data_IF_183002583237
#
_entry.id   IF_183002583237
#
_cell.length_a   1.000
_cell.length_b   1.000
_cell.length_c   1.000
_cell.angle_alpha   90.00
_cell.angle_beta   90.00
_cell.angle_gamma   90.00
#
_symmetry.space_group_name_H-M   'P 1'
#
loop_
_entity.id
_entity.type
_entity.pdbx_description
1 polymer ?
#
# COMPACT_ATOMS: atom_id res chain seq x y z
N UNK A 1 -22.92 -11.91 12.17
CA UNK A 1 -21.20 -12.50 12.17
C UNK A 1 -20.31 -11.00 12.37
N UNK A 2 -19.55 -10.39 13.34
CA UNK A 2 -18.61 -9.29 13.67
C UNK A 2 -17.45 -9.93 13.10
N UNK A 3 -17.35 -9.04 11.37
CA UNK A 3 -15.65 -8.87 11.04
C UNK A 3 -14.81 -7.90 11.34
N UNK A 4 -13.23 -7.67 11.25
CA UNK A 4 -12.61 -6.76 11.01
C UNK A 4 -11.58 -7.09 9.95
N UNK A 5 -11.49 -5.31 9.20
CA UNK A 5 -10.70 -5.52 7.88
C UNK A 5 -9.77 -4.43 8.50
N UNK A 6 -8.76 -5.39 8.15
CA UNK A 6 -7.23 -4.37 8.24
C UNK A 6 -6.19 -4.91 7.08
N UNK A 7 -5.33 -4.32 6.54
CA UNK A 7 -4.67 -3.87 4.76
C UNK A 7 -3.53 -3.43 5.71
N UNK A 8 -2.27 -3.51 4.35
CA UNK A 8 -1.05 -2.55 3.76
C UNK A 8 0.06 -2.22 5.22
N UNK A 9 -0.41 -3.56 6.19
CA UNK A 9 0.48 -3.46 7.19
C UNK A 9 1.89 -2.61 7.07
N UNK A 10 2.40 -3.24 6.25
CA UNK A 10 3.98 -2.79 5.92
C UNK A 10 5.41 -2.95 7.14
N UNK A 11 4.95 -3.79 8.11
CA UNK A 11 5.88 -3.97 9.30
C UNK A 11 7.13 -4.35 8.72
N UNK A 12 7.97 -3.25 9.48
CA UNK A 12 8.92 -2.98 8.99
C UNK A 12 9.37 -1.90 8.27
N UNK A 13 8.82 -0.82 7.71
CA UNK A 13 8.82 0.27 6.91
C UNK A 13 9.67 1.15 7.81
N UNK A 14 10.37 2.52 7.34
CA UNK A 14 11.47 3.25 7.38
C UNK A 14 10.37 4.65 6.89
N UNK A 15 10.07 5.34 7.68
CA UNK A 15 9.85 6.89 7.44
C UNK A 15 10.92 7.63 6.54
N UNK A 16 11.58 7.93 5.58
CA UNK A 16 12.54 8.96 4.76
C UNK A 16 13.81 8.77 6.22
N UNK A 17 13.85 6.94 6.08
CA UNK A 17 15.17 6.33 6.72
C UNK A 17 14.78 6.45 8.66
N UNK A 18 14.07 6.77 9.28
CA UNK A 18 13.76 6.90 10.72
C UNK A 18 12.92 5.39 10.77
N UNK A 19 12.76 5.10 12.24
CA UNK A 19 12.55 3.56 12.12
C UNK A 19 11.07 3.68 12.62
N UNK A 20 9.96 3.47 12.62
CA UNK A 20 8.81 3.13 12.84
C UNK A 20 8.31 1.83 14.21
N UNK A 21 9.14 0.97 14.03
CA UNK A 21 8.95 -0.25 14.88
C UNK A 21 8.36 -0.08 16.18
N UNK A 22 8.45 1.26 17.24
CA UNK A 22 7.67 1.93 18.65
C UNK A 22 6.27 2.32 17.95
N UNK A 23 6.19 2.71 16.98
CA UNK A 23 4.64 3.46 16.41
C UNK A 23 4.08 2.27 15.96
N UNK A 24 4.42 1.37 15.11
CA UNK A 24 4.03 0.48 14.56
C UNK A 24 3.45 -0.49 15.69
N UNK A 25 4.16 -0.90 16.71
CA UNK A 25 3.50 -1.76 17.95
C UNK A 25 2.58 -0.89 18.65
N UNK A 26 2.51 0.06 18.42
CA UNK A 26 1.62 0.95 19.87
C UNK A 26 0.47 0.66 18.81
N UNK A 27 0.26 0.65 17.39
CA UNK A 27 -1.03 0.75 16.50
C UNK A 27 -1.56 -1.07 16.75
N UNK A 28 -0.74 -1.59 16.35
CA UNK A 28 -1.13 -2.97 16.86
C UNK A 28 -1.47 -3.24 17.93
N UNK A 29 -1.04 -2.86 19.01
CA UNK A 29 -1.79 -3.10 20.60
C UNK A 29 -2.97 -2.61 20.48
N UNK A 30 -3.64 -1.36 19.98
CA UNK A 30 -4.50 -0.88 19.49
C UNK A 30 -5.29 -1.50 18.87
N UNK A 31 -5.04 -2.36 18.01
CA UNK A 31 -5.81 -3.45 17.18
C UNK A 31 -6.36 -4.71 18.07
N UNK A 32 -5.25 -5.28 19.09
CA UNK A 32 -5.71 -6.29 20.13
C UNK A 32 -6.63 -5.54 20.67
N UNK A 33 -6.83 -4.85 21.20
CA UNK A 33 -7.24 -3.78 22.68
C UNK A 33 -8.68 -3.80 21.74
N UNK A 34 -8.49 -3.32 21.15
CA UNK A 34 -10.36 -3.39 19.66
C UNK A 34 -10.63 -4.64 19.60
N UNK A 35 -9.71 -5.68 19.43
CA UNK A 35 -10.35 -6.85 19.08
C UNK A 35 -11.13 -7.78 20.38
N UNK A 36 -10.34 -7.55 21.68
CA UNK A 36 -10.57 -7.86 22.56
C UNK A 36 -11.60 -7.41 23.67
N UNK A 37 -11.78 -6.01 23.26
CA UNK A 37 -13.35 -5.02 23.47
C UNK A 37 -14.44 -5.73 22.70
N UNK A 38 -14.30 -5.75 20.89
CA UNK A 38 -15.28 -5.93 20.24
C UNK A 38 -15.57 -7.28 20.20
N UNK A 39 -14.73 -8.57 20.23
CA UNK A 39 -15.21 -9.89 20.18
C UNK A 39 -15.35 -9.93 19.06
N UNK A 40 -13.97 -9.89 17.28
CA UNK A 40 -14.66 -10.53 16.61
C UNK A 40 -14.86 -11.98 15.85
N UNK A 41 -15.54 -12.08 15.26
CA UNK A 41 -15.51 -13.67 14.83
C UNK A 41 -14.58 -14.24 13.83
N UNK A 42 -14.27 -13.14 12.93
CA UNK A 42 -12.86 -13.22 12.04
C UNK A 42 -12.37 -11.76 11.63
N UNK A 43 -11.24 -11.84 11.66
CA UNK A 43 -9.94 -10.67 11.38
C UNK A 43 -9.57 -11.11 9.99
N UNK A 44 -9.81 -10.19 9.18
CA UNK A 44 -9.26 -9.95 7.81
C UNK A 44 -8.28 -9.06 7.52
N UNK A 45 -7.22 -10.04 6.86
CA UNK A 45 -5.78 -8.74 6.64
C UNK A 45 -5.74 -9.26 4.85
N UNK A 46 -5.94 -7.51 4.65
CA UNK A 46 -6.17 -7.73 2.92
C UNK A 46 -4.33 -7.09 2.13
N UNK A 47 -3.74 -8.25 2.85
CA UNK A 47 -2.37 -8.51 1.74
C UNK A 47 -1.34 -7.30 2.53
N UNK A 48 -0.23 -7.06 1.73
CA UNK A 48 1.24 -6.23 2.73
C UNK A 48 1.40 -6.00 4.10
N UNK A 49 1.61 -7.28 4.68
CA UNK A 49 2.03 -7.52 5.89
C UNK A 49 3.65 -6.98 6.24
N UNK A 50 3.85 -7.61 5.43
CA UNK A 50 5.65 -6.74 5.59
C UNK A 50 5.65 -5.61 4.44
N UNK A 51 6.55 -4.74 4.75
CA UNK A 51 6.90 -3.61 3.93
C UNK A 51 7.98 -4.40 2.55
N UNK A 52 8.16 -5.57 2.70
CA UNK A 52 9.82 -6.09 2.07
C UNK A 52 9.35 -7.60 1.78
N UNK A 53 9.51 -7.93 0.39
CA UNK A 53 10.02 -10.06 0.27
C UNK A 53 10.45 -10.20 1.39
N UNK A 54 11.35 -9.76 1.89
CA UNK A 54 12.41 -10.46 2.45
C UNK A 54 12.69 -9.25 4.05
N UNK A 55 11.82 -10.03 4.82
CA UNK A 55 11.65 -8.82 6.41
C UNK A 55 12.85 -9.12 6.95
N UNK A 56 12.93 -8.16 7.69
CA UNK A 56 13.71 -7.79 8.98
C UNK A 56 13.23 -8.66 10.08
N UNK A 57 14.56 -9.65 10.96
CA UNK A 57 13.86 -10.28 11.69
C UNK A 57 13.20 -9.64 13.04
N UNK A 58 13.41 -8.07 13.24
CA UNK A 58 12.62 -7.67 13.61
C UNK A 58 11.36 -7.49 13.41
N UNK A 59 10.99 -7.03 11.97
CA UNK A 59 9.52 -6.94 11.65
C UNK A 59 8.75 -8.21 11.82
N UNK A 60 9.09 -9.85 11.66
CA UNK A 60 9.08 -10.94 11.99
C UNK A 60 8.87 -10.82 13.19
N UNK A 61 9.68 -10.56 14.17
CA UNK A 61 8.93 -10.65 15.72
C UNK A 61 7.93 -9.94 15.77
N UNK A 62 8.25 -8.86 15.08
CA UNK A 62 6.55 -8.14 15.80
C UNK A 62 5.10 -8.15 15.47
N UNK A 63 5.29 -9.15 13.92
CA UNK A 63 4.04 -9.38 13.41
C UNK A 63 3.80 -11.11 14.28
N UNK A 64 4.60 -11.75 14.93
CA UNK A 64 4.46 -12.83 15.47
C UNK A 64 4.09 -12.38 16.62
N UNK A 65 4.62 -11.27 17.32
CA UNK A 65 3.88 -10.76 18.64
C UNK A 65 2.33 -10.31 18.41
N UNK A 66 1.98 -9.71 17.38
CA UNK A 66 0.86 -9.35 16.97
C UNK A 66 0.28 -10.28 17.12
N UNK A 67 0.28 -11.15 15.88
CA UNK A 67 -0.86 -12.54 16.13
C UNK A 67 -1.01 -13.72 16.97
N UNK A 68 0.21 -13.58 17.93
CA UNK A 68 0.28 -14.46 19.32
C UNK A 68 -0.87 -13.83 20.11
N UNK A 69 -0.90 -12.26 20.61
CA UNK A 69 -1.69 -10.99 21.22
C UNK A 69 -2.94 -11.14 20.37
N UNK A 70 -3.27 -11.51 19.14
CA UNK A 70 -4.36 -11.59 18.82
C UNK A 70 -5.55 -12.70 19.20
N UNK A 71 -4.65 -13.90 19.02
CA UNK A 71 -5.00 -15.18 19.21
C UNK A 71 -5.22 -15.21 21.14
N UNK A 72 -4.40 -14.73 22.22
CA UNK A 72 -4.78 -14.52 23.52
C UNK A 72 -5.90 -13.63 23.81
N UNK A 73 -5.96 -12.38 23.23
CA UNK A 73 -7.30 -12.09 23.39
C UNK A 73 -8.50 -12.68 23.12
N UNK A 74 -8.62 -13.21 21.48
CA UNK A 74 -9.87 -13.67 20.88
C UNK A 74 -9.28 -15.29 20.39
N UNK A 75 -9.34 -15.78 21.07
CA UNK A 75 -9.01 -17.62 21.27
C UNK A 75 -9.52 -18.46 19.67
N UNK A 76 -11.36 -17.80 19.52
CA UNK A 76 -11.96 -18.20 18.98
C UNK A 76 -12.16 -17.94 17.65
N UNK A 77 -11.51 -16.51 17.60
CA UNK A 77 -11.41 -15.98 16.27
C UNK A 77 -10.62 -16.62 15.17
N UNK A 78 -11.21 -16.32 14.18
CA UNK A 78 -10.93 -16.65 12.99
C UNK A 78 -9.24 -15.65 12.28
N UNK A 79 -8.40 -16.12 12.29
CA UNK A 79 -7.91 -14.59 11.66
C UNK A 79 -7.37 -15.00 10.36
N UNK A 80 -7.84 -15.05 8.99
CA UNK A 80 -7.07 -14.35 7.34
C UNK A 80 -6.29 -13.59 6.85
N UNK A 81 -5.35 -14.20 6.41
CA UNK A 81 -4.39 -12.89 5.92
C UNK A 81 -3.98 -13.44 4.43
N UNK A 82 -3.73 -12.63 3.66
CA UNK A 82 -3.43 -12.97 2.10
C UNK A 82 -2.12 -12.15 1.86
N UNK A 83 -1.45 -12.41 1.24
CA UNK A 83 -0.15 -11.68 0.58
C UNK A 83 -0.57 -10.80 -0.12
N UNK A 84 0.51 -9.41 -0.15
CA UNK A 84 -0.05 -8.29 -1.38
C UNK A 84 1.28 -8.49 -2.07
N UNK A 85 1.53 -6.78 -2.57
CA UNK A 85 2.67 -7.13 -3.70
C UNK A 85 3.90 -7.05 -3.21
N UNK A 86 4.32 -6.43 -2.00
CA UNK A 86 5.64 -6.11 -1.53
C UNK A 86 5.95 -7.71 -0.51
N UNK A 87 5.36 -8.58 -0.47
CA UNK A 87 5.10 -9.63 0.66
C UNK A 87 5.63 -10.69 -0.64
N UNK A 88 6.36 -11.75 0.31
CA UNK A 88 6.93 -13.02 -0.42
C UNK A 88 5.46 -14.09 -0.50
N UNK A 89 5.21 -14.27 -1.44
CA UNK A 89 3.74 -15.53 -1.59
C UNK A 89 4.27 -16.67 -1.13
N UNK A 90 5.45 -17.32 -0.93
CA UNK A 90 5.68 -18.51 -0.73
C UNK A 90 6.43 -18.65 1.36
N UNK A 91 6.96 -16.71 1.55
CA UNK A 91 6.76 -16.69 2.77
C UNK A 91 5.71 -16.63 3.71
N UNK A 92 4.98 -15.97 3.44
CA UNK A 92 3.34 -16.26 3.61
C UNK A 92 2.66 -17.50 4.13
N UNK A 93 2.76 -18.26 3.07
CA UNK A 93 2.43 -19.77 3.26
C UNK A 93 3.29 -20.61 4.32
N UNK A 94 4.35 -20.15 4.36
CA UNK A 94 4.96 -20.84 5.56
C UNK A 94 4.48 -21.53 6.83
N UNK A 95 4.35 -22.51 6.97
CA UNK A 95 3.55 -23.33 7.83
C UNK A 95 2.02 -23.49 7.95
N UNK A 96 1.96 -23.39 6.99
CA UNK A 96 0.08 -23.08 6.97
C UNK A 96 -0.58 -24.21 7.55
N UNK A 97 -0.32 -25.45 6.67
CA UNK A 97 -0.98 -26.43 7.08
C UNK A 97 -1.30 -26.61 8.98
N UNK A 98 0.15 -26.05 9.73
CA UNK A 98 -0.08 -26.18 10.68
C UNK A 98 -0.83 -24.78 11.59
N UNK A 99 -0.63 -23.47 11.11
CA UNK A 99 -1.60 -22.87 11.24
C UNK A 99 -3.06 -22.87 11.49
N UNK A 100 -3.44 -23.73 10.59
CA UNK A 100 -5.17 -23.95 10.20
C UNK A 100 -5.30 -24.29 11.17
N UNK A 101 -4.62 -25.03 12.16
CA UNK A 101 -5.20 -25.67 13.40
C UNK A 101 -5.71 -25.23 14.72
N UNK A 102 -5.02 -23.68 14.47
CA UNK A 102 -5.11 -23.14 15.45
C UNK A 102 -6.37 -21.54 14.56
N UNK A 103 -7.19 -21.83 13.44
CA UNK A 103 -7.94 -21.05 13.18
C UNK A 103 -7.05 -19.82 12.23
N UNK A 104 -5.68 -19.69 11.88
CA UNK A 104 -5.24 -18.78 11.27
C UNK A 104 -4.97 -19.40 9.78
N UNK A 105 -5.20 -18.96 9.22
CA UNK A 105 -5.26 -19.10 7.07
C UNK A 105 -4.46 -17.96 6.82
N UNK A 106 -3.27 -18.13 6.21
CA UNK A 106 -2.38 -17.63 5.54
C UNK A 106 -2.13 -18.09 3.89
N UNK A 107 -2.59 -16.84 3.40
CA UNK A 107 -2.48 -17.49 1.92
C UNK A 107 -1.59 -16.60 0.99
N UNK A 108 -0.62 -17.44 0.36
CA UNK A 108 0.56 -16.71 0.37
C UNK A 108 0.75 -17.06 -1.73
N UNK A 109 -0.22 -17.49 -2.15
CA UNK A 109 0.25 -17.95 -3.63
C UNK A 109 -1.49 -17.97 -4.14
N UNK A 110 -1.32 -17.48 -5.60
CA UNK A 110 -2.85 -17.45 -6.18
C UNK A 110 -3.01 -19.05 -6.68
N UNK A 111 -4.09 -19.41 -7.04
CA UNK A 111 -4.21 -20.64 -7.81
C UNK A 111 -3.04 -20.75 -8.98
N UNK A 112 -2.61 -22.36 -9.02
CA UNK A 112 -1.46 -22.36 -9.55
C UNK A 112 -1.44 -23.35 -10.39
N UNK A 113 -2.53 -24.51 -10.04
CA UNK A 113 -3.06 -25.46 -11.18
C UNK A 113 -4.28 -25.12 -11.76
N UNK A 114 -4.85 -26.29 -12.87
CA UNK A 114 -5.76 -26.07 -13.85
C UNK A 114 -7.15 -26.48 -12.14
N UNK A 115 -6.80 -27.43 -11.23
CA UNK A 115 -7.74 -27.72 -10.70
C UNK A 115 -7.46 -27.09 -8.87
N UNK A 116 -6.49 -25.83 -9.21
CA UNK A 116 -7.05 -25.25 -8.05
C UNK A 116 -7.94 -24.28 -7.81
N UNK A 117 -8.76 -23.53 -6.99
CA UNK A 117 -9.24 -22.73 -6.64
C UNK A 117 -8.50 -21.01 -5.63
N UNK A 118 -9.80 -20.23 -5.77
CA UNK A 118 -9.59 -19.31 -4.56
C UNK A 118 -10.08 -20.16 -3.25
N UNK A 119 -9.03 -19.97 -2.63
CA UNK A 119 -9.28 -20.53 -1.01
C UNK A 119 -10.52 -20.41 -0.50
N UNK A 120 -11.45 -20.71 0.20
CA UNK A 120 -12.44 -20.59 0.76
C UNK A 120 -12.75 -21.25 1.73
N UNK A 121 -12.71 -20.63 2.79
CA UNK A 121 -13.41 -20.53 4.30
C UNK A 121 -14.49 -20.35 4.79
N UNK A 122 -15.54 -21.72 4.93
CA UNK A 122 -16.74 -21.49 5.49
C UNK A 122 -16.71 -21.28 7.30
N UNK A 123 -17.56 -19.92 7.41
CA UNK A 123 -17.72 -19.73 9.00
C UNK A 123 -19.30 -20.27 9.03
N UNK A 124 -19.92 -20.42 10.12
CA UNK A 124 -21.43 -20.51 10.27
C UNK A 124 -22.00 -19.49 11.47
N UNK A 125 -22.91 -18.70 10.99
CA UNK A 125 -23.57 -18.13 12.40
C UNK A 125 -24.76 -18.49 12.31
N UNK A 126 -25.86 -17.66 13.13
CA UNK A 126 -27.22 -17.77 13.38
C UNK A 126 -28.21 -17.70 12.08
N UNK A 127 -27.39 -17.13 11.17
CA UNK A 127 -28.05 -16.22 9.85
C UNK A 127 -27.68 -17.51 8.73
N UNK A 128 -27.14 -18.47 9.25
CA UNK A 128 -26.19 -19.25 8.22
C UNK A 128 -25.02 -19.53 7.61
N UNK A 129 -24.15 -19.73 6.81
CA UNK A 129 -23.01 -20.13 5.69
C UNK A 129 -22.34 -18.61 5.62
N UNK A 130 -21.31 -18.13 5.89
CA UNK A 130 -20.26 -17.16 5.04
C UNK A 130 -18.81 -17.69 4.64
N UNK A 131 -19.09 -17.16 3.51
CA UNK A 131 -18.08 -17.82 2.13
C UNK A 131 -16.55 -16.53 2.41
N UNK A 132 -15.47 -17.18 2.63
CA UNK A 132 -14.68 -15.93 2.64
C UNK A 132 -13.60 -16.56 1.57
N UNK A 133 -13.34 -15.59 0.50
CA UNK A 133 -12.50 -15.80 -0.85
C UNK A 133 -11.65 -15.39 -0.51
N UNK A 134 -10.11 -15.66 -0.38
CA UNK A 134 -8.85 -15.12 0.23
C UNK A 134 -8.43 -15.23 -1.58
N UNK A 135 -8.07 -14.43 -1.90
CA UNK A 135 -7.38 -13.96 -3.12
C UNK A 135 -6.21 -13.32 -3.05
N UNK A 136 -4.81 -13.70 -2.86
CA UNK A 136 -3.68 -13.11 -2.88
C UNK A 136 -3.30 -12.38 -3.65
N UNK A 137 -2.70 -10.81 -4.01
CA UNK A 137 -2.12 -10.36 -5.05
C UNK A 137 -1.48 -11.09 -6.08
N UNK A 138 -2.43 -11.30 -7.46
CA UNK A 138 -2.08 -11.74 -8.88
C UNK A 138 -1.69 -10.44 -10.26
N UNK A 139 -0.86 -11.89 -10.49
CA UNK A 139 0.03 -10.89 -11.68
C UNK A 139 -0.77 -11.68 -12.70
N UNK A 140 -1.31 -11.47 -14.20
CA UNK A 140 -1.51 -12.19 -15.11
C UNK A 140 -0.53 -13.43 -15.34
N UNK A 141 0.59 -13.24 -15.63
CA UNK A 141 1.41 -14.44 -15.82
C UNK A 141 1.75 -15.21 -14.80
N UNK A 142 1.09 -15.12 -13.50
CA UNK A 142 1.53 -15.92 -12.49
C UNK A 142 0.24 -17.01 -12.63
N UNK A 143 -0.83 -16.34 -13.52
CA UNK A 143 -2.62 -17.52 -13.24
C UNK A 143 -2.62 -18.09 -15.36
N UNK A 144 -1.91 -17.76 -15.99
CA UNK A 144 -1.62 -18.33 -17.42
C UNK A 144 -2.08 -19.47 -17.60
N UNK A 145 -2.10 -20.21 -16.86
CA UNK A 145 -2.38 -21.82 -17.07
C UNK A 145 -3.39 -22.41 -16.32
N UNK A 146 -3.82 -21.22 -16.00
CA UNK A 146 -5.47 -21.56 -15.38
C UNK A 146 -6.39 -21.31 -15.92
N UNK A 147 -6.03 -19.77 -16.40
CA UNK A 147 -7.42 -19.14 -17.29
C UNK A 147 -6.82 -18.89 -18.69
N UNK A 148 -5.69 -19.67 -19.11
CA UNK A 148 -5.48 -19.71 -20.36
C UNK A 148 -4.98 -18.27 -21.00
N UNK A 149 -4.43 -18.15 -22.69
CA UNK A 149 -4.46 -16.63 -22.72
C UNK A 149 -5.02 -16.42 -24.51
N UNK A 150 -4.64 -14.96 -24.42
CA UNK A 150 -5.48 -14.38 -25.83
C UNK A 150 -4.16 -14.59 -26.43
N UNK A 151 -4.14 -15.02 -27.82
CA UNK A 151 -3.57 -15.02 -28.81
C UNK A 151 -1.85 -15.22 -28.46
N UNK A 152 -2.05 -16.28 -27.34
CA UNK A 152 -0.32 -16.17 -27.15
C UNK A 152 -0.06 -15.13 -26.15
N UNK A 153 -0.89 -13.99 -25.64
CA UNK A 153 -0.42 -13.17 -24.62
C UNK A 153 -1.63 -12.95 -23.63
N UNK A 154 -0.68 -12.78 -22.30
CA UNK A 154 -1.52 -12.47 -21.13
C UNK A 154 -3.11 -11.94 -21.09
N UNK A 155 -3.60 -12.86 -20.51
CA UNK A 155 -5.22 -11.13 -19.90
C UNK A 155 -4.63 -10.04 -19.45
N UNK A 156 -4.95 -8.40 -19.84
CA UNK A 156 -5.19 -8.00 -18.76
C UNK A 156 -5.62 -8.43 -17.13
N UNK A 157 -4.89 -7.30 -16.50
CA UNK A 157 -5.03 -7.21 -14.95
C UNK A 157 -6.99 -7.76 -15.02
N UNK A 158 -7.43 -6.81 -15.47
CA UNK A 158 -9.28 -6.97 -15.30
C UNK A 158 -9.40 -8.48 -15.43
N UNK A 159 -9.34 -8.44 -17.30
CA UNK A 159 -9.60 -10.09 -17.36
C UNK A 159 -9.12 -11.15 -17.04
N UNK A 160 -8.00 -11.21 -16.08
CA UNK A 160 -7.66 -11.98 -15.23
C UNK A 160 -8.25 -12.37 -14.10
N UNK A 161 -8.76 -11.17 -13.31
CA UNK A 161 -9.28 -11.20 -11.99
C UNK A 161 -10.92 -11.85 -12.55
N UNK A 162 -11.43 -10.72 -13.43
CA UNK A 162 -12.61 -11.66 -14.22
C UNK A 162 -12.55 -13.35 -14.14
N UNK A 163 -11.88 -13.45 -14.60
CA UNK A 163 -11.90 -15.08 -14.96
C UNK A 163 -11.36 -15.84 -13.97
N UNK A 164 -10.61 -15.54 -13.24
CA UNK A 164 -10.62 -16.30 -11.68
C UNK A 164 -11.69 -16.00 -11.04
N UNK A 165 -12.48 -14.91 -10.83
CA UNK A 165 -13.80 -15.28 -9.73
C UNK A 165 -14.50 -15.86 -10.55
N UNK A 166 -14.79 -15.66 -11.93
CA UNK A 166 -16.01 -16.88 -12.67
C UNK A 166 -15.60 -18.07 -12.64
N UNK A 167 -14.45 -18.72 -12.21
CA UNK A 167 -14.30 -20.33 -12.16
C UNK A 167 -14.65 -20.72 -10.63
N UNK A 168 -15.34 -20.01 -9.98
CA UNK A 168 -15.60 -20.25 -8.68
C UNK A 168 -17.29 -20.44 -8.32
N UNK A 169 -17.54 -19.95 -9.69
CA UNK A 169 -19.27 -20.27 -9.29
C UNK A 169 -19.66 -19.50 -8.29
N UNK A 170 -19.57 -19.11 -8.08
CA UNK A 170 -20.20 -18.16 -6.40
C UNK A 170 -21.35 -18.26 -6.32
N UNK A 171 -22.13 -19.05 -5.35
CA UNK A 171 -23.87 -18.97 -5.32
C UNK A 171 -24.14 -17.32 -4.56
N UNK A 172 -24.67 -16.47 -5.56
CA UNK A 172 -25.20 -14.99 -4.84
C UNK A 172 -26.43 -15.01 -3.82
N UNK A 173 -26.98 -16.23 -3.73
CA UNK A 173 -27.83 -16.34 -2.23
C UNK A 173 -27.35 -16.64 -1.36
N UNK A 174 -25.83 -17.18 -0.79
CA UNK A 174 -24.99 -17.28 -0.33
C UNK A 174 -24.45 -16.24 0.46
N UNK A 175 -23.89 -15.60 1.74
CA UNK A 175 -23.23 -14.91 2.08
C UNK A 175 -21.67 -14.85 1.91
N UNK A 176 -21.32 -14.19 0.80
CA UNK A 176 -20.09 -14.24 0.10
C UNK A 176 -19.33 -12.78 0.42
N UNK A 177 -17.69 -13.13 1.40
CA UNK A 177 -16.86 -12.16 1.44
C UNK A 177 -15.50 -12.41 0.67
N UNK A 178 -15.39 -10.68 -0.05
CA UNK A 178 -13.83 -11.46 -1.06
C UNK A 178 -12.60 -10.67 -0.24
N UNK A 179 -11.60 -11.29 0.29
CA UNK A 179 -10.81 -11.05 1.11
C UNK A 179 -9.02 -10.38 0.02
N UNK A 180 -8.74 -9.78 -0.81
CA UNK A 180 -7.85 -9.46 -1.87
C UNK A 180 -7.05 -8.17 -1.74
N UNK A 181 -5.96 -8.13 -2.42
CA UNK A 181 -5.07 -7.12 -2.67
C UNK A 181 -4.74 -6.80 -4.00
N UNK A 182 -5.68 -5.80 -4.77
CA UNK A 182 -5.49 -5.29 -5.95
C UNK A 182 -5.65 -4.09 -6.39
N UNK A 183 -5.68 -3.63 -7.26
CA UNK A 183 -6.17 -1.65 -7.62
C UNK A 183 -7.55 -2.09 -8.34
N UNK A 184 -8.55 -1.98 -7.29
CA UNK A 184 -9.99 -2.01 -7.99
C UNK A 184 -10.27 -0.16 -7.89
N UNK A 185 -10.92 -0.25 -9.08
CA UNK A 185 -11.32 1.05 -9.25
C UNK A 185 -13.29 1.06 -9.46
N UNK A 186 -14.01 2.63 -9.24
CA UNK A 186 -14.72 2.48 -9.25
C UNK A 186 -15.54 2.21 -10.60
N UNK A 187 -16.47 1.51 -10.67
CA UNK A 187 -17.31 1.93 -12.50
C UNK A 187 -17.09 3.39 -12.83
N UNK A 188 -16.71 3.15 -14.05
CA UNK A 188 -16.51 4.46 -14.68
C UNK A 188 -15.40 5.79 -14.73
N UNK A 189 -14.71 5.09 -13.07
CA UNK A 189 -13.45 5.99 -12.72
C UNK A 189 -12.25 5.36 -13.84
N UNK A 190 -11.31 6.52 -14.04
CA UNK A 190 -9.98 5.88 -14.26
C UNK A 190 -9.06 6.33 -13.07
N UNK A 191 -8.28 4.99 -13.40
CA UNK A 191 -6.36 5.37 -12.33
C UNK A 191 -6.32 6.81 -12.32
N UNK A 192 -6.27 7.56 -13.24
CA UNK A 192 -5.72 9.40 -12.78
C UNK A 192 -6.21 10.09 -12.09
N UNK A 193 -7.86 9.56 -12.00
CA UNK A 193 -8.57 10.02 -10.96
C UNK A 193 -8.51 9.71 -9.63
N UNK A 194 -7.80 8.72 -9.62
CA UNK A 194 -7.69 8.18 -7.80
C UNK A 194 -5.99 9.22 -7.26
N UNK A 195 -6.27 9.17 -6.08
CA UNK A 195 -5.34 9.93 -5.69
C UNK A 195 -4.63 9.16 -4.60
N UNK A 196 -3.34 8.29 -5.09
CA UNK A 196 -2.80 7.62 -4.24
C UNK A 196 -1.43 7.86 -3.81
N UNK A 197 -1.03 7.58 -2.58
CA UNK A 197 -0.03 7.50 -1.47
C UNK A 197 1.22 7.50 -2.53
N UNK A 198 2.29 8.47 -1.98
CA UNK A 198 3.63 8.11 -2.49
C UNK A 198 4.47 6.84 -2.32
N UNK A 199 4.05 6.43 -1.25
CA UNK A 199 4.26 4.86 -0.63
C UNK A 199 3.80 3.58 -1.53
N UNK A 200 2.48 4.24 -2.19
CA UNK A 200 2.25 3.08 -3.05
C UNK A 200 3.29 2.42 -4.59
N UNK A 201 2.89 1.40 -4.35
CA UNK A 201 3.99 1.06 -5.86
C UNK A 201 2.71 1.68 -7.16
N UNK A 202 3.51 1.99 -7.93
CA UNK A 202 2.82 2.49 -8.97
C UNK A 202 3.24 1.64 -10.58
N UNK A 203 2.11 0.89 -10.70
CA UNK A 203 2.58 0.40 -12.45
C UNK A 203 2.41 1.84 -13.45
N UNK A 204 3.48 1.67 -14.31
CA UNK A 204 3.92 2.21 -15.53
C UNK A 204 2.21 1.64 -16.60
N UNK A 205 1.88 3.17 -16.93
CA UNK A 205 0.54 3.06 -17.53
C UNK A 205 -0.87 2.67 -16.84
N UNK A 206 -0.62 2.03 -15.79
CA UNK A 206 -1.63 1.65 -14.71
C UNK A 206 -2.62 0.54 -15.21
N UNK A 207 -1.80 -0.02 -16.28
CA UNK A 207 -2.12 -1.42 -16.83
C UNK A 207 -2.42 -2.48 -15.08
N UNK A 208 -2.81 -2.14 -14.15
CA UNK A 208 -2.58 -2.91 -13.03
C UNK A 208 -4.46 -3.00 -12.56
N UNK A 209 -4.89 -1.82 -13.29
CA UNK A 209 -5.84 -1.42 -12.95
C UNK A 209 -7.62 -2.79 -13.13
N UNK A 210 -8.54 -2.83 -12.06
CA UNK A 210 -9.51 -3.56 -12.32
C UNK A 210 -10.93 -2.92 -12.15
N UNK A 211 -11.53 -3.14 -13.01
CA UNK A 211 -12.99 -2.79 -12.50
C UNK A 211 -13.58 -3.35 -11.62
N UNK A 212 -14.27 -2.33 -10.27
CA UNK A 212 -14.86 -2.84 -9.97
C UNK A 212 -16.30 -3.66 -10.16
N UNK A 213 -16.90 -3.86 -11.49
CA UNK A 213 -17.91 -4.90 -11.21
C UNK A 213 -17.21 -6.11 -11.12
N UNK A 214 -16.28 -7.11 -11.26
CA UNK A 214 -15.71 -7.98 -10.54
C UNK A 214 -16.48 -7.88 -9.06
N UNK A 215 -17.04 -7.22 -8.37
CA UNK A 215 -16.56 -7.50 -7.01
C UNK A 215 -18.28 -7.96 -7.03
N UNK A 216 -19.04 -7.66 -7.82
CA UNK A 216 -20.86 -7.54 -7.80
C UNK A 216 -21.22 -8.90 -6.99
N UNK A 217 -20.60 -10.26 -7.01
CA UNK A 217 -20.50 -11.61 -6.44
C UNK A 217 -20.49 -11.18 -4.98
N UNK A 218 -20.29 -10.74 -4.59
CA UNK A 218 -19.76 -10.22 -2.97
C UNK A 218 -21.03 -9.62 -2.18
N UNK A 219 -21.23 -9.74 -0.88
CA UNK A 219 -21.85 -9.06 0.07
C UNK A 219 -20.73 -8.23 0.42
N UNK A 220 -19.97 -8.09 0.89
CA UNK A 220 -18.38 -7.68 1.38
C UNK A 220 -17.27 -7.90 0.92
N UNK A 221 -16.47 -6.71 0.08
CA UNK A 221 -15.11 -7.07 -0.56
C UNK A 221 -13.95 -6.11 0.50
N UNK A 222 -13.06 -7.08 1.48
CA UNK A 222 -12.09 -6.25 1.71
C UNK A 222 -11.10 -6.20 1.12
N UNK A 223 -10.46 -4.81 0.83
CA UNK A 223 -9.71 -4.42 -0.30
C UNK A 223 -8.31 -4.21 0.55
N UNK A 224 -7.52 -4.70 -0.11
CA UNK A 224 -6.03 -3.80 0.05
C UNK A 224 -5.05 -3.44 -0.87
N UNK A 225 -4.02 -3.03 -0.81
CA UNK A 225 -3.12 -2.24 -1.77
C UNK A 225 -3.41 -0.63 -1.72
N UNK A 226 -4.18 0.01 -1.55
CA UNK A 226 -4.29 1.25 -1.60
C UNK A 226 -4.47 2.20 -0.41
N UNK A 227 -3.90 3.01 -0.07
CA UNK A 227 -3.23 3.61 1.56
C UNK A 227 -4.04 4.38 1.98
N UNK A 228 -4.97 5.13 1.38
CA UNK A 228 -6.29 5.59 1.43
C UNK A 228 -6.94 5.25 2.23
N UNK A 229 -8.02 5.43 2.61
CA UNK A 229 -9.41 4.92 2.98
C UNK A 229 -9.92 5.31 1.62
N UNK A 230 -10.55 4.24 1.33
CA UNK A 230 -11.47 4.48 -0.19
C UNK A 230 -12.96 3.46 -0.22
N UNK A 231 -13.81 3.74 -1.06
CA UNK A 231 -14.87 2.96 -1.84
C UNK A 231 -14.83 2.77 -3.01
N UNK A 232 -15.09 1.54 -3.42
CA UNK A 232 -14.71 1.01 -4.96
C UNK A 232 -16.56 1.14 -5.51
N UNK A 233 -17.38 1.98 -5.11
CA UNK A 233 -18.49 2.08 -5.90
C UNK A 233 -19.81 2.33 -5.10
N UNK A 234 -19.34 1.23 -4.24
CA UNK A 234 -20.16 1.06 -2.85
C UNK A 234 -19.47 0.96 -1.27
N UNK A 235 -20.14 1.28 0.07
CA UNK A 235 -19.90 1.08 0.98
C UNK A 235 -19.58 -0.16 1.23
N UNK A 236 -19.69 -1.24 0.99
CA UNK A 236 -19.94 -2.65 0.63
C UNK A 236 -18.12 -3.27 0.58
N UNK A 237 -17.60 -2.40 -0.86
CA UNK A 237 -16.10 -2.88 -1.64
C UNK A 237 -15.17 -1.47 -1.13
N UNK A 238 -14.45 -1.70 -0.25
CA UNK A 238 -13.77 -0.70 0.34
C UNK A 238 -12.17 -1.37 0.56
N UNK A 239 -11.21 0.50 0.12
CA UNK A 239 -9.83 -0.35 0.95
C UNK A 239 -9.97 0.38 2.32
N UNK A 240 -9.15 -0.31 3.41
CA UNK A 240 -9.17 -0.15 4.83
C UNK A 240 -8.21 1.44 4.73
N UNK A 241 -7.07 1.02 3.85
CA UNK A 241 -5.84 1.97 3.71
C UNK A 241 -4.74 1.63 4.62
N UNK A 242 -3.63 2.01 4.98
CA UNK A 242 -2.76 2.11 6.05
C UNK A 242 -3.08 1.95 7.63
N UNK A 243 -2.71 1.28 8.26
CA UNK A 243 -2.70 1.97 10.04
C UNK A 243 -2.38 3.21 10.36
N UNK A 244 -1.27 3.60 9.41
CA UNK A 244 -0.32 4.44 10.03
C UNK A 244 0.34 5.35 8.51
N UNK A 245 0.33 6.77 8.50
CA UNK A 245 0.90 7.17 7.55
C UNK A 245 2.17 6.53 7.15
N UNK A 246 2.54 6.10 6.16
CA UNK A 246 3.94 5.85 5.91
C UNK A 246 4.42 6.70 4.88
N UNK A 247 3.63 8.04 4.44
CA UNK A 247 4.78 9.04 3.16
C UNK A 247 3.88 10.14 3.56
N UNK A 248 4.50 11.09 3.29
CA UNK A 248 4.24 12.80 3.12
C UNK A 248 2.88 13.34 2.60
N UNK A 249 2.39 12.35 1.67
CA UNK A 249 1.30 12.55 0.69
C UNK A 249 -0.04 11.76 1.83
N UNK A 250 0.11 11.32 3.29
CA UNK A 250 -0.42 10.67 3.99
C UNK A 250 -1.00 11.76 5.07
N UNK A 251 0.09 12.57 5.33
CA UNK A 251 -0.19 13.18 6.98
C UNK A 251 -1.56 14.08 6.78
N UNK A 252 -1.98 14.07 8.05
CA UNK A 252 -3.36 14.64 8.10
C UNK A 252 -4.28 13.50 7.65
N UNK A 253 -4.51 12.56 6.98
CA UNK A 253 -5.24 11.53 6.94
C UNK A 253 -6.07 10.95 8.17
N UNK A 254 -7.01 10.34 8.40
CA UNK A 254 -7.50 9.99 9.75
C UNK A 254 -7.32 8.22 8.89
N UNK A 255 -7.08 7.50 9.99
CA UNK A 255 -6.48 6.06 9.82
C UNK A 255 -7.39 4.99 10.62
N UNK A 256 -7.47 4.13 10.31
CA UNK A 256 -8.50 3.12 10.87
C UNK A 256 -8.36 1.41 10.68
N UNK A 257 -9.01 0.75 11.51
CA UNK A 257 -9.64 -0.33 10.77
C UNK A 257 -11.13 -0.17 10.42
N UNK A 258 -11.85 -1.54 9.81
CA UNK A 258 -13.32 -1.36 9.38
C UNK A 258 -13.71 -2.52 10.17
N UNK A 259 -14.71 -2.31 10.92
CA UNK A 259 -15.62 -2.90 11.70
C UNK A 259 -16.78 -3.05 11.06
N UNK A 260 -17.04 -4.70 10.47
CA UNK A 260 -18.43 -4.71 9.88
C UNK A 260 -19.26 -5.89 10.97
N UNK A 261 -20.55 -5.82 10.45
CA UNK A 261 -21.60 -6.51 10.79
C UNK A 261 -22.59 -6.93 9.92
N UNK A 262 -22.16 -8.42 9.67
CA UNK A 262 -23.06 -9.16 8.43
C UNK A 262 -23.95 -9.86 9.39
N UNK A 263 -25.45 -9.22 8.96
CA UNK A 263 -26.86 -9.88 9.83
C UNK A 263 -27.05 -10.90 8.68
N UNK A 264 -28.18 -11.25 8.22
CA UNK A 264 -29.08 -12.16 6.92
C UNK A 264 -28.37 -11.40 5.77
N UNK A 265 -28.70 -12.10 4.79
CA UNK A 265 -28.12 -12.00 3.23
C UNK A 265 -28.41 -10.32 2.92
N UNK A 266 -27.88 -9.76 2.67
CA UNK A 266 -28.23 -8.61 1.90
C UNK A 266 -27.94 -7.39 3.08
N UNK A 267 -27.54 -7.55 4.39
CA UNK A 267 -27.51 -6.87 5.41
C UNK A 267 -26.36 -6.57 5.91
N UNK A 268 -25.36 -5.78 5.67
CA UNK A 268 -24.15 -5.71 6.54
C UNK A 268 -23.76 -3.93 7.03
N UNK A 269 -23.43 -3.84 8.06
CA UNK A 269 -23.42 -3.01 8.40
C UNK A 269 -21.81 -2.89 8.39
N UNK A 270 -21.37 -1.64 8.50
CA UNK A 270 -19.63 -1.01 8.67
C UNK A 270 -19.44 0.43 9.34
N UNK A 271 -18.47 0.14 10.27
CA UNK A 271 -17.63 0.79 10.70
C UNK A 271 -16.31 1.07 10.92
N UNK A 272 -15.97 2.49 10.81
CA UNK A 272 -14.22 2.75 11.30
C UNK A 272 -14.33 2.81 12.64
N UNK A 273 -13.18 2.02 13.10
CA UNK A 273 -12.25 1.92 14.35
C UNK A 273 -11.74 2.98 14.05
N UNK A 274 -11.36 4.50 14.82
CA UNK A 274 -9.90 4.93 14.27
C UNK A 274 -8.67 4.72 15.41
N UNK A 275 -7.66 4.59 14.10
CA UNK A 275 -6.40 4.38 14.96
C UNK A 275 -5.78 6.00 15.07
N UNK A 276 -5.49 6.49 15.79
CA UNK A 276 -4.81 7.05 16.32
C UNK A 276 -3.10 7.10 16.89
N UNK A 277 -2.32 7.61 16.07
CA UNK A 277 -0.95 7.23 15.80
C UNK A 277 -0.52 7.96 17.08
N UNK A 278 0.98 6.82 17.99
CA UNK A 278 1.68 7.59 18.71
C UNK A 278 2.51 8.91 18.40
N UNK A 279 2.85 8.91 17.66
CA UNK A 279 3.58 10.61 16.99
C UNK A 279 2.90 10.15 15.49
N UNK A 280 2.09 11.55 15.57
CA UNK A 280 1.46 12.34 14.16
C UNK A 280 2.58 12.52 12.98
N UNK A 281 2.22 12.09 11.92
CA UNK A 281 3.17 12.77 10.79
C UNK A 281 2.48 14.28 9.91
N UNK A 282 2.72 15.43 10.38
CA UNK A 282 2.56 16.48 10.01
C UNK A 282 3.41 17.61 9.53
N UNK A 283 2.89 18.27 8.54
CA UNK A 283 3.72 19.24 7.53
C UNK A 283 3.46 20.61 8.17
N UNK A 284 4.35 21.36 8.35
CA UNK A 284 4.40 22.72 9.48
C UNK A 284 5.17 23.52 8.29
N UNK A 285 4.24 24.70 7.81
CA UNK A 285 4.85 25.86 7.23
C UNK A 285 4.55 27.07 8.01
N UNK A 286 5.68 27.70 7.11
CA UNK A 286 5.85 29.03 7.89
C UNK A 286 7.07 29.85 7.68
N UNK A 287 7.17 31.21 8.03
CA UNK A 287 8.73 31.82 8.53
C UNK A 287 9.38 30.94 9.80
N UNK A 288 10.34 30.78 10.10
CA UNK A 288 11.83 29.80 10.76
C UNK A 288 11.30 30.19 12.66
N UNK A 289 10.93 31.53 12.54
CA UNK A 289 10.65 31.90 13.98
C UNK A 289 9.00 31.08 14.27
N UNK A 290 7.77 31.02 13.48
CA UNK A 290 6.79 31.05 13.70
C UNK A 290 6.50 29.00 13.64
N UNK A 291 7.06 29.08 13.08
CA UNK A 291 7.72 27.38 12.70
C UNK A 291 7.91 26.71 14.27
N UNK A 292 9.03 27.06 14.72
CA UNK A 292 9.95 26.92 15.84
C UNK A 292 9.10 27.23 17.38
N UNK A 293 8.22 28.13 17.43
CA UNK A 293 6.61 27.97 18.44
C UNK A 293 5.81 26.92 18.31
N UNK A 294 6.16 25.76 17.34
CA UNK A 294 5.02 25.06 17.29
C UNK A 294 5.81 23.29 17.66
N UNK A 295 6.77 23.44 18.47
CA UNK A 295 7.66 22.28 18.70
C UNK A 295 7.14 21.24 19.51
N UNK A 296 6.91 19.95 18.91
CA UNK A 296 6.56 18.46 19.28
C UNK A 296 7.14 17.55 18.81
N UNK A 297 7.27 16.35 19.57
CA UNK A 297 7.68 14.86 19.66
C UNK A 297 7.00 14.49 18.01
N UNK A 298 6.29 15.32 17.09
CA UNK A 298 5.43 13.74 16.06
C UNK A 298 6.61 14.01 14.85
N UNK A 299 6.71 13.41 14.03
CA UNK A 299 7.51 13.02 12.62
C UNK A 299 7.27 14.21 12.12
N UNK A 300 7.78 15.44 11.58
CA UNK A 300 7.72 16.86 10.86
C UNK A 300 8.54 16.98 9.94
N UNK A 301 7.61 17.62 8.30
CA UNK A 301 7.82 17.97 7.14
C UNK A 301 8.00 19.37 7.79
N UNK A 302 9.04 20.16 7.95
CA UNK A 302 9.17 21.83 7.92
C UNK A 302 9.24 22.56 6.60
N UNK A 303 8.32 23.60 6.13
CA UNK A 303 8.55 23.90 5.07
C UNK A 303 8.09 25.75 5.20
N UNK A 304 9.71 26.10 4.72
CA UNK A 304 9.87 27.39 5.32
C UNK A 304 9.38 28.07 4.28
N UNK A 305 8.89 29.80 4.19
CA UNK A 305 8.52 30.29 3.67
C UNK A 305 9.74 31.57 3.84
N UNK A 306 10.37 31.59 4.38
CA UNK A 306 11.58 32.85 4.93
C UNK A 306 11.84 33.30 3.36
N UNK A 307 11.85 34.71 3.18
CA UNK A 307 12.24 35.82 1.86
C UNK A 307 13.86 35.69 2.19
N UNK A 308 14.18 35.88 3.32
CA UNK A 308 15.51 36.01 3.95
C UNK A 308 16.69 34.94 4.07
N UNK A 309 17.72 35.13 3.28
CA UNK A 309 18.56 34.08 3.41
C UNK A 309 18.46 33.22 4.75
N UNK A 310 18.87 32.72 5.23
CA UNK A 310 19.08 32.16 6.75
C UNK A 310 20.15 31.49 6.58
N UNK A 311 21.05 31.40 7.66
CA UNK A 311 22.19 30.82 7.85
C UNK A 311 21.94 28.99 8.26
N UNK A 312 22.32 28.53 7.50
CA UNK A 312 21.44 27.03 7.25
C UNK A 312 21.79 26.34 8.26
N UNK A 313 23.32 26.36 8.71
CA UNK A 313 23.51 25.83 9.83
C UNK A 313 22.92 26.18 11.57
N UNK A 314 22.39 27.39 11.83
CA UNK A 314 22.10 27.50 12.67
C UNK A 314 20.12 27.62 12.70
N UNK A 315 19.95 27.24 11.23
CA UNK A 315 18.38 26.79 10.85
C UNK A 315 18.14 25.81 11.55
N UNK A 316 19.15 24.75 10.96
CA UNK A 316 19.24 22.93 11.05
C UNK A 316 19.40 22.94 12.55
N UNK A 317 19.75 23.37 13.20
CA UNK A 317 20.60 23.15 14.27
C UNK A 317 19.28 23.60 15.10
N UNK A 318 18.97 24.66 15.40
CA UNK A 318 17.28 25.62 15.79
C UNK A 318 16.17 24.36 15.37
N UNK A 319 15.99 23.86 14.47
CA UNK A 319 14.82 22.79 13.86
C UNK A 319 14.65 21.73 14.15
N UNK A 320 16.37 21.26 14.63
CA UNK A 320 15.69 19.53 14.94
C UNK A 320 15.91 19.52 16.66
N UNK A 321 16.49 20.17 16.96
CA UNK A 321 15.96 21.12 18.43
C UNK A 321 14.72 21.22 18.77
N UNK A 322 13.77 21.75 18.22
CA UNK A 322 11.84 21.72 17.91
C UNK A 322 11.38 20.91 17.63
N UNK A 323 12.13 19.63 16.72
CA UNK A 323 11.52 18.66 16.18
C UNK A 323 12.45 17.62 16.33
N UNK A 324 12.55 16.94 17.60
CA UNK A 324 13.28 15.54 17.38
C UNK A 324 13.15 14.56 16.57
N UNK A 325 12.18 14.49 16.04
CA UNK A 325 11.85 13.63 14.50
C UNK A 325 11.13 14.15 13.48
N UNK A 326 12.20 15.12 13.21
CA UNK A 326 12.52 16.36 12.16
C UNK A 326 12.05 15.29 10.99
N UNK A 327 11.77 15.39 9.86
CA UNK A 327 12.02 14.14 8.41
C UNK A 327 12.77 15.10 7.47
N UNK A 328 12.13 16.23 7.06
CA UNK A 328 12.62 17.20 6.39
C UNK A 328 12.27 18.41 6.35
N UNK A 329 13.23 19.42 6.06
CA UNK A 329 13.22 20.79 5.67
C UNK A 329 13.33 20.93 4.09
N UNK A 330 12.08 21.98 3.80
CA UNK A 330 11.90 22.52 2.49
C UNK A 330 12.13 23.93 2.78
N UNK A 331 12.46 24.55 1.52
CA UNK A 331 12.32 26.14 1.26
C UNK A 331 11.58 26.50 -0.21
N UNK A 332 10.40 26.96 0.35
CA UNK A 332 9.71 27.32 -1.00
C UNK A 332 10.25 28.55 -2.01
N UNK A 333 11.25 29.32 -1.21
CA UNK A 333 11.46 30.43 -2.15
C UNK A 333 13.41 30.15 -2.24
N UNK A 334 13.67 29.13 -2.65
CA UNK A 334 14.74 28.97 -3.43
C UNK A 334 14.68 29.16 -4.70
N UNK A 335 15.15 30.10 -5.15
CA UNK A 335 14.96 31.17 -6.47
C UNK A 335 14.85 30.13 -7.31
N UNK A 336 13.77 30.01 -7.94
CA UNK A 336 13.60 29.90 -9.47
C UNK A 336 14.55 30.32 -10.48
N UNK A 337 15.81 29.57 -10.31
CA UNK A 337 16.97 30.29 -11.21
C UNK A 337 15.51 29.85 -12.63
N UNK A 338 15.04 30.54 -13.12
CA UNK A 338 14.56 31.12 -14.35
C UNK A 338 15.89 30.55 -15.36
N UNK A 339 16.46 29.51 -15.53
CA UNK A 339 16.80 28.71 -16.48
C UNK A 339 15.24 28.38 -17.65
N UNK A 340 15.32 30.26 -18.09
CA UNK A 340 14.75 30.12 -19.60
C UNK A 340 15.59 29.60 -20.55
N UNK A 341 15.54 28.06 -20.76
CA UNK A 341 15.67 27.57 -21.71
C UNK A 341 15.43 28.25 -22.29
N UNK A 342 15.61 29.31 -23.79
CA UNK A 342 15.03 29.41 -24.76
C UNK A 342 15.10 28.45 -26.07
N UNK A 343 14.42 27.63 -25.48
CA UNK A 343 14.06 26.35 -26.33
C UNK A 343 13.62 27.03 -27.19
N UNK A 344 14.63 27.27 -28.63
CA UNK A 344 14.19 27.75 -30.02
C UNK A 344 13.61 26.85 -30.79
N UNK A 345 12.14 26.43 -30.69
CA UNK A 345 11.80 25.43 -31.62
C UNK A 345 12.86 25.63 -33.04
N UNK A 346 12.95 24.00 -33.07
CA UNK A 346 13.91 23.47 -34.44
C UNK A 346 15.21 24.02 -34.57
N UNK A 347 16.05 23.02 -33.24
CA UNK A 347 17.33 22.67 -33.61
C UNK A 347 16.97 21.05 -33.28
N UNK A 348 17.24 20.11 -34.43
CA UNK A 348 17.56 18.63 -34.29
C UNK A 348 19.02 18.87 -32.89
N UNK A 349 18.99 18.36 -31.68
CA UNK A 349 19.89 18.45 -30.74
C UNK A 349 20.27 17.65 -31.14
N UNK A 350 21.59 17.34 -31.27
CA UNK A 350 22.41 16.26 -31.35
C UNK A 350 23.46 15.97 -30.24
N UNK A 351 23.17 14.77 -29.77
CA UNK A 351 23.71 14.65 -28.63
C UNK A 351 25.09 14.73 -28.56
N UNK A 352 25.97 14.98 -29.21
CA UNK A 352 26.77 15.48 -29.08
C UNK A 352 27.35 16.43 -28.91
N UNK A 353 26.55 17.56 -29.75
CA UNK A 353 26.20 18.96 -28.99
C UNK A 353 26.10 19.43 -27.92
N UNK A 354 25.40 18.47 -27.22
CA UNK A 354 24.41 18.51 -25.95
C UNK A 354 25.75 18.54 -24.69
N UNK A 355 26.05 16.94 -24.97
CA UNK A 355 27.06 16.34 -24.03
C UNK A 355 28.23 18.06 -24.04
N UNK A 356 29.32 17.93 -25.08
CA UNK A 356 29.85 18.96 -25.14
C UNK A 356 29.63 20.52 -24.05
N UNK A 357 28.65 21.25 -24.42
CA UNK A 357 28.07 22.39 -24.05
C UNK A 357 27.64 21.91 -22.74
N UNK A 358 27.16 20.42 -21.97
CA UNK A 358 27.20 20.91 -20.16
C UNK A 358 28.51 20.27 -20.03
N UNK A 359 29.54 19.67 -20.77
CA UNK A 359 30.71 19.63 -19.74
C UNK A 359 31.33 20.46 -19.66
N UNK A 360 31.29 21.73 -20.53
CA UNK A 360 32.31 22.45 -20.28
C UNK A 360 33.83 22.79 -20.38
N UNK A 361 34.63 23.11 -21.30
CA UNK A 361 36.04 23.22 -21.74
C UNK A 361 36.38 21.83 -22.02
N UNK A 362 35.86 20.86 -22.55
CA UNK A 362 36.43 19.46 -23.37
C UNK A 362 37.25 19.87 -24.73
N UNK A 363 38.53 19.15 -23.93
CA UNK A 363 39.46 19.32 -24.90
C UNK A 363 39.30 18.13 -25.95
N UNK A 364 40.34 18.03 -26.77
CA UNK A 364 40.31 17.69 -28.12
C UNK A 364 40.06 15.64 -28.31
N UNK A 365 40.98 15.20 -26.98
CA UNK A 365 40.90 13.47 -26.94
C UNK A 365 39.70 13.65 -25.92
N UNK A 366 39.32 14.27 -24.96
CA UNK A 366 37.52 13.91 -24.39
C UNK A 366 36.56 14.34 -25.62
N UNK A 367 37.09 14.98 -26.92
CA UNK A 367 35.93 15.14 -28.08
C UNK A 367 35.91 13.93 -28.45
N UNK A 368 36.98 13.38 -28.49
CA UNK A 368 36.84 11.93 -29.98
C UNK A 368 36.16 10.54 -28.53
N UNK A 369 36.65 10.64 -27.09
CA UNK A 369 36.19 9.60 -26.22
C UNK A 369 34.71 9.78 -26.39
N UNK A 370 34.11 11.10 -26.21
CA UNK A 370 32.88 11.76 -26.05
C UNK A 370 32.30 11.14 -27.31
N UNK A 371 32.64 10.54 -28.67
CA UNK A 371 31.89 11.22 -29.99
C UNK A 371 32.22 9.47 -29.88
N UNK A 372 32.72 8.64 -29.44
CA UNK A 372 32.92 7.20 -30.03
C UNK A 372 32.00 6.33 -28.96
N UNK A 373 31.58 7.25 -27.52
CA UNK A 373 30.61 6.29 -26.62
C UNK A 373 29.62 6.99 -26.69
N UNK A 374 29.08 7.99 -27.84
CA UNK A 374 27.71 8.11 -28.37
C UNK A 374 27.30 7.33 -30.37
N UNK A 375 28.49 6.73 -30.43
CA UNK A 375 28.27 6.11 -31.92
C UNK A 375 27.75 4.76 -31.31
N UNK A 376 28.81 4.44 -29.97
CA UNK A 376 28.58 2.82 -29.30
C UNK A 376 27.17 2.76 -28.75
N UNK A 377 26.78 4.12 -28.28
CA UNK A 377 25.45 3.62 -27.59
C UNK A 377 24.08 3.95 -28.90
N UNK A 378 24.67 4.55 -29.69
CA UNK A 378 23.43 4.47 -30.93
C UNK A 378 23.67 3.39 -31.93
N UNK A 379 24.40 2.14 -31.87
CA UNK A 379 24.48 0.64 -32.72
C UNK A 379 25.15 1.28 -33.70
N UNK A 380 25.72 2.32 -33.91
CA UNK A 380 26.58 2.49 -35.50
C UNK A 380 28.03 2.33 -35.16
#
# INVERSE_FOLDING_TARGET
>A
MRLFHLSDLHIGLKLMNRDLTEDQQYILDKIVRYAKERQPDAIMIAGDIYDKAVPSAEAVSLFDAFVTSLKEAVPECTIMMISGNHDSAPRIDCFRQVLLKQNLYMVGNPPEKEEDHIERITLNDNYGPVHFYLLPFVKPSMVKNIIGTNDGRNYSYNETLKKLIEREEINTEDRNVLISHQFYLPVNKKAEEIERADSEIRTAGNIDEVSGEVLLPFDYAALGHIHKPMKVGSDLYRYCGTPLAYSMSEAGQDKGIIEIEMKEKGIVETQVLPLKPLHELRIIEGELKDVLEQSCDDFVRVVLTDKKDLNIFEMQEKLKNAFPRLLEIRRENIRKNNYQAVVKKDVKMDPFSLCTDFLNGVDEEEKELLEDIINHVKGV
#
